data_IF_645886402084
#
_entry.id   IF_645886402084
#
_cell.length_a   1.000
_cell.length_b   1.000
_cell.length_c   1.000
_cell.angle_alpha   90.00
_cell.angle_beta   90.00
_cell.angle_gamma   90.00
#
_symmetry.space_group_name_H-M   'P 1'
#
loop_
_entity.id
_entity.type
_entity.pdbx_description
1 polymer ?
#
# COMPACT_ATOMS: atom_id res chain seq x y z
N UNK A 1 18.09 4.32 -11.61
CA UNK A 1 17.25 4.19 -12.70
C UNK A 1 16.59 2.73 -13.33
N UNK A 2 15.90 2.59 -11.87
CA UNK A 2 14.90 0.94 -12.61
C UNK A 2 14.40 0.55 -14.07
N UNK A 3 15.65 0.66 -14.83
CA UNK A 3 15.04 0.57 -16.56
C UNK A 3 13.94 -1.18 -16.26
N UNK A 4 12.90 -1.24 -16.35
CA UNK A 4 13.01 -2.69 -16.83
C UNK A 4 12.76 -2.01 -18.38
N UNK A 5 13.67 -2.89 -18.55
CA UNK A 5 14.32 -3.31 -20.03
C UNK A 5 13.13 -4.14 -19.98
N UNK A 6 12.52 -4.68 -21.23
CA UNK A 6 12.03 -5.55 -21.78
C UNK A 6 12.51 -6.74 -21.79
N UNK A 7 12.48 -7.78 -21.16
CA UNK A 7 13.46 -8.63 -21.20
C UNK A 7 11.96 -9.66 -21.81
N UNK A 8 12.95 -10.33 -22.78
CA UNK A 8 11.67 -11.20 -23.79
C UNK A 8 11.65 -12.57 -22.89
N UNK A 9 10.11 -12.73 -22.80
CA UNK A 9 9.21 -13.41 -22.20
C UNK A 9 9.27 -14.75 -22.79
N UNK A 10 9.73 -14.82 -23.73
CA UNK A 10 10.40 -16.57 -24.38
C UNK A 10 11.64 -17.05 -23.97
N UNK A 11 12.18 -16.57 -22.70
CA UNK A 11 13.24 -16.79 -22.16
C UNK A 11 12.90 -17.89 -21.05
N UNK A 12 11.74 -17.89 -20.56
CA UNK A 12 11.25 -18.68 -19.56
C UNK A 12 10.73 -19.72 -20.06
N UNK A 13 10.46 -20.45 -21.53
CA UNK A 13 10.04 -21.05 -22.59
C UNK A 13 11.20 -22.39 -22.03
N UNK A 14 12.85 -21.85 -22.55
CA UNK A 14 13.77 -22.76 -22.30
C UNK A 14 13.14 -23.91 -21.49
N UNK A 15 13.24 -25.01 -21.40
CA UNK A 15 13.40 -26.76 -20.79
C UNK A 15 14.92 -26.60 -19.69
N UNK A 16 15.71 -26.22 -20.71
CA UNK A 16 17.20 -26.42 -19.99
C UNK A 16 17.27 -25.10 -18.84
N UNK A 17 16.41 -24.29 -18.53
CA UNK A 17 16.72 -23.01 -17.55
C UNK A 17 16.06 -23.52 -16.15
N UNK A 18 17.07 -23.35 -15.29
CA UNK A 18 17.70 -24.10 -14.27
C UNK A 18 17.05 -22.89 -12.96
N UNK A 19 16.72 -23.64 -11.91
CA UNK A 19 15.76 -22.65 -10.48
C UNK A 19 17.00 -21.64 -10.23
N UNK A 20 18.29 -21.72 -10.40
CA UNK A 20 19.07 -21.21 -10.03
C UNK A 20 19.63 -19.80 -11.25
N UNK A 21 19.17 -19.88 -12.59
CA UNK A 21 19.30 -18.96 -13.46
C UNK A 21 18.04 -18.11 -13.13
N UNK A 22 16.35 -18.85 -12.80
CA UNK A 22 15.39 -17.93 -12.49
C UNK A 22 15.82 -17.13 -11.13
N UNK A 23 16.04 -17.45 -10.29
CA UNK A 23 16.45 -16.96 -8.84
C UNK A 23 17.73 -15.23 -9.40
N UNK A 24 18.08 -16.43 -10.12
CA UNK A 24 19.51 -15.28 -9.85
C UNK A 24 19.10 -13.97 -11.20
N UNK A 25 18.30 -13.93 -11.58
CA UNK A 25 17.70 -12.80 -12.72
C UNK A 25 17.03 -11.92 -11.69
N UNK A 26 15.90 -12.91 -10.88
CA UNK A 26 15.20 -11.63 -9.52
C UNK A 26 16.48 -11.06 -8.93
N UNK A 27 17.31 -11.64 -8.59
CA UNK A 27 18.51 -11.29 -7.46
C UNK A 27 18.71 -9.80 -7.92
N UNK A 28 19.33 -10.09 -9.75
CA UNK A 28 19.32 -8.70 -9.91
C UNK A 28 18.93 -7.39 -9.75
N UNK A 29 17.50 -7.71 -9.72
CA UNK A 29 16.65 -6.74 -9.93
C UNK A 29 16.56 -6.01 -8.41
N UNK A 30 17.03 -6.66 -7.49
CA UNK A 30 16.97 -6.44 -6.14
C UNK A 30 18.08 -5.76 -5.51
N UNK A 31 19.36 -6.25 -6.68
CA UNK A 31 20.77 -6.40 -5.69
C UNK A 31 21.31 -5.02 -5.35
N UNK A 32 20.72 -3.69 -6.25
CA UNK A 32 20.74 -2.27 -6.10
C UNK A 32 19.95 -1.61 -5.15
N UNK A 33 18.50 -2.11 -4.79
CA UNK A 33 17.38 -2.22 -3.65
C UNK A 33 17.88 -2.40 -2.11
N UNK A 34 18.77 -3.22 -1.79
CA UNK A 34 18.75 -4.13 -0.67
C UNK A 34 20.01 -3.17 0.13
N UNK A 35 21.12 -2.57 -0.47
CA UNK A 35 21.54 -1.71 0.33
C UNK A 35 21.24 -0.96 0.54
N UNK A 36 20.31 -1.26 2.22
CA UNK A 36 19.99 0.02 3.27
C UNK A 36 21.18 0.59 3.95
N UNK A 37 21.83 1.63 3.30
CA UNK A 37 22.94 2.40 4.70
C UNK A 37 22.37 2.00 5.58
N UNK A 38 23.47 1.83 6.36
CA UNK A 38 23.83 2.19 8.16
C UNK A 38 23.02 3.39 8.61
N UNK A 39 22.11 3.98 8.11
CA UNK A 39 21.55 5.77 8.85
C UNK A 39 22.24 5.46 10.20
N UNK A 40 22.70 7.01 10.41
CA UNK A 40 23.10 7.52 11.63
C UNK A 40 22.06 6.96 12.73
N UNK A 41 21.84 7.11 14.25
CA UNK A 41 21.26 6.70 14.87
C UNK A 41 20.13 8.02 15.04
N UNK A 42 19.25 8.26 14.91
CA UNK A 42 18.26 9.16 14.70
C UNK A 42 17.65 8.69 16.13
N UNK A 43 17.18 10.12 16.62
CA UNK A 43 16.62 10.29 18.27
C UNK A 43 15.30 9.84 17.98
N UNK A 44 15.37 9.81 19.59
CA UNK A 44 13.68 8.55 19.82
C UNK A 44 12.38 9.67 20.12
N UNK A 45 11.73 9.43 18.22
CA UNK A 45 10.54 9.74 18.36
C UNK A 45 9.94 8.84 17.11
N UNK A 46 8.49 8.17 18.27
CA UNK A 46 7.89 7.23 17.10
C UNK A 46 6.96 8.31 16.94
N UNK A 47 7.23 9.01 15.61
CA UNK A 47 5.57 9.61 15.37
C UNK A 47 4.15 8.66 14.74
N UNK A 48 3.41 8.57 15.29
CA UNK A 48 2.79 7.71 14.93
C UNK A 48 1.26 9.14 14.51
N UNK A 49 1.24 9.02 13.09
CA UNK A 49 0.33 9.69 12.51
C UNK A 49 -1.14 9.05 12.23
N UNK A 50 -2.28 9.69 12.35
CA UNK A 50 -3.67 9.18 11.94
C UNK A 50 -4.53 10.22 11.31
N UNK A 51 -4.46 9.71 10.36
CA UNK A 51 -5.80 10.52 9.07
C UNK A 51 -6.73 10.01 8.65
N UNK A 52 -7.58 10.38 8.58
CA UNK A 52 -9.22 10.23 8.31
C UNK A 52 -9.63 10.88 6.83
N UNK A 53 -10.47 9.85 6.41
CA UNK A 53 -11.46 10.07 4.97
C UNK A 53 -12.45 9.69 5.17
N UNK A 54 -14.04 10.36 4.97
CA UNK A 54 -14.54 9.93 5.09
C UNK A 54 -15.35 9.17 3.97
N UNK A 55 -16.52 8.00 4.17
CA UNK A 55 -17.08 7.81 2.73
C UNK A 55 -18.11 8.96 2.01
N UNK A 56 -18.01 8.49 0.70
CA UNK A 56 -18.24 9.55 -0.49
C UNK A 56 -19.41 8.62 -0.94
N UNK A 57 -20.74 9.61 -1.36
CA UNK A 57 -22.05 9.05 -2.22
C UNK A 57 -22.11 9.95 -3.58
N UNK A 58 -22.26 9.59 -4.86
CA UNK A 58 -22.72 9.94 -5.58
C UNK A 58 -24.24 10.18 -5.57
N UNK A 59 -24.69 11.75 -5.44
CA UNK A 59 -26.13 12.49 -5.61
C UNK A 59 -26.41 12.17 -6.94
N UNK A 60 -25.86 12.23 -8.31
CA UNK A 60 -26.01 12.50 -9.06
C UNK A 60 -25.03 12.51 -10.40
N UNK A 61 -24.93 12.34 -11.86
CA UNK A 61 -23.66 12.13 -12.33
C UNK A 61 -22.80 10.64 -12.60
N UNK A 62 -22.97 9.99 -12.10
CA UNK A 62 -22.56 8.89 -12.55
C UNK A 62 -23.45 7.32 -13.32
N UNK A 63 -23.24 7.12 -14.46
CA UNK A 63 -21.80 6.84 -14.54
C UNK A 63 -21.14 8.39 -15.76
N UNK A 64 -21.33 9.43 -15.93
CA UNK A 64 -21.26 10.07 -16.73
C UNK A 64 -19.87 10.66 -16.33
N UNK A 65 -18.89 10.41 -15.00
CA UNK A 65 -17.78 10.72 -14.67
C UNK A 65 -16.43 9.86 -15.69
N UNK A 66 -16.76 8.36 -15.96
CA UNK A 66 -16.49 8.09 -16.92
C UNK A 66 -15.95 8.64 -18.03
N UNK A 67 -16.75 9.25 -18.58
CA UNK A 67 -17.06 10.53 -19.99
C UNK A 67 -16.58 11.64 -19.51
N UNK A 68 -15.97 11.96 -19.00
CA UNK A 68 -16.17 13.38 -18.79
C UNK A 68 -17.11 14.69 -18.54
N UNK A 69 -18.25 13.90 -17.92
CA UNK A 69 -19.56 14.23 -17.01
C UNK A 69 -19.40 14.62 -16.49
N UNK A 70 -20.09 15.62 -15.78
CA UNK A 70 -20.34 16.29 -14.18
C UNK A 70 -20.40 15.34 -13.24
N UNK A 71 -20.17 15.59 -12.13
CA UNK A 71 -20.88 14.28 -10.84
C UNK A 71 -21.21 15.59 -10.04
N UNK A 72 -22.38 15.31 -9.18
CA UNK A 72 -22.02 15.80 -7.57
C UNK A 72 -22.02 14.47 -6.66
N UNK A 73 -21.38 14.94 -5.99
CA UNK A 73 -21.48 14.00 -3.98
C UNK A 73 -21.29 15.03 -3.21
N UNK A 74 -21.49 13.62 -2.18
CA UNK A 74 -21.30 13.85 -0.75
C UNK A 74 -20.92 13.10 -0.09
N UNK A 75 -20.24 13.77 1.13
CA UNK A 75 -19.54 13.12 2.10
C UNK A 75 -20.45 12.85 3.22
N UNK A 76 -20.39 11.70 3.87
CA UNK A 76 -21.25 10.85 4.89
C UNK A 76 -19.84 10.85 6.13
N UNK A 77 -20.06 11.31 7.29
CA UNK A 77 -19.38 11.08 8.50
C UNK A 77 -19.45 10.17 9.44
N UNK A 78 -20.14 9.74 9.27
CA UNK A 78 -21.09 8.20 10.10
C UNK A 78 -19.74 7.05 9.42
N UNK A 79 -19.36 7.35 8.10
CA UNK A 79 -18.68 6.42 7.68
C UNK A 79 -16.97 6.88 7.39
N UNK A 80 -15.85 6.10 7.56
CA UNK A 80 -14.59 6.38 7.56
C UNK A 80 -13.52 5.50 7.03
N UNK A 81 -12.35 5.93 6.40
CA UNK A 81 -11.34 5.17 6.16
C UNK A 81 -10.25 6.02 7.14
N UNK A 82 -9.47 4.97 8.05
CA UNK A 82 -8.93 5.44 8.76
C UNK A 82 -7.34 5.42 8.85
N UNK A 83 -6.43 5.50 8.20
CA UNK A 83 -4.49 5.37 8.43
C UNK A 83 -3.82 5.90 9.68
N UNK A 84 -3.57 4.65 10.18
CA UNK A 84 -2.25 4.74 11.33
C UNK A 84 -0.92 4.60 10.79
N UNK A 85 -0.11 5.74 10.22
CA UNK A 85 1.48 5.79 10.16
C UNK A 85 2.24 5.69 10.97
N UNK A 86 2.79 4.72 11.16
CA UNK A 86 3.92 4.39 12.52
C UNK A 86 5.08 4.22 11.69
N UNK A 87 6.25 5.57 11.49
CA UNK A 87 7.36 5.51 11.46
C UNK A 87 8.20 4.20 12.47
N UNK A 88 9.12 3.64 11.43
CA UNK A 88 10.19 2.89 11.80
C UNK A 88 10.75 3.18 11.94
N UNK A 89 11.51 2.93 13.57
CA UNK A 89 12.65 3.04 13.75
C UNK A 89 13.44 2.15 13.98
N UNK A 90 14.96 2.00 13.73
CA UNK A 90 16.04 0.60 14.08
C UNK A 90 15.91 0.77 15.26
N UNK A 91 15.15 -0.54 15.52
CA UNK A 91 15.31 -1.18 16.99
C UNK A 91 16.85 -1.82 16.32
N UNK A 92 17.74 -2.20 17.19
CA UNK A 92 19.16 -2.59 17.31
C UNK A 92 18.43 -4.32 17.05
N UNK A 93 17.47 -4.78 17.31
CA UNK A 93 16.82 -6.18 16.60
C UNK A 93 16.43 -6.71 15.51
N UNK A 94 16.26 -5.45 14.61
CA UNK A 94 16.18 -5.50 13.19
C UNK A 94 16.82 -4.97 12.38
N UNK A 95 17.72 -6.26 11.80
CA UNK A 95 19.26 -5.94 10.76
C UNK A 95 18.51 -4.58 9.14
N UNK A 96 17.49 -4.83 9.49
CA UNK A 96 16.52 -4.19 8.20
C UNK A 96 15.86 -3.49 7.77
N UNK A 97 15.29 -2.14 7.29
CA UNK A 97 14.27 -1.65 7.05
C UNK A 97 12.92 -2.02 6.48
N UNK A 98 11.92 -2.38 6.87
CA UNK A 98 11.01 -2.88 6.05
C UNK A 98 9.39 -1.73 5.99
N UNK A 99 8.61 -2.01 5.23
CA UNK A 99 7.15 -1.34 4.89
C UNK A 99 6.23 -2.45 5.19
N UNK A 100 5.45 -2.45 5.87
CA UNK A 100 4.59 -3.42 6.40
C UNK A 100 3.14 -2.73 6.40
N UNK A 101 2.23 -3.35 6.06
CA UNK A 101 0.48 -3.20 6.19
C UNK A 101 0.04 -4.28 6.67
N UNK A 102 -0.48 -3.49 7.61
CA UNK A 102 -1.92 -4.23 8.66
C UNK A 102 -2.82 -3.73 8.07
N UNK A 103 -4.05 -5.01 8.09
CA UNK A 103 -4.91 -4.74 8.44
C UNK A 103 -5.49 -4.75 9.58
N UNK A 104 -6.50 -3.71 10.60
CA UNK A 104 -7.12 -4.11 11.58
C UNK A 104 -6.21 -5.43 12.78
N UNK A 105 -6.38 -4.94 14.18
CA UNK A 105 -5.63 -5.43 15.11
C UNK A 105 -5.58 -6.84 15.44
N UNK A 106 -6.55 -7.47 14.63
CA UNK A 106 -6.78 -9.27 14.62
C UNK A 106 -6.34 -9.17 13.79
N UNK A 107 -5.76 -9.19 12.51
CA UNK A 107 -5.69 -9.96 11.35
C UNK A 107 -4.40 -9.30 10.00
N UNK A 108 -3.71 -10.25 10.44
CA UNK A 108 -2.87 -10.14 9.01
C UNK A 108 -3.17 -10.69 7.73
N UNK A 109 -2.74 -9.85 6.60
CA UNK A 109 -3.57 -10.20 5.67
C UNK A 109 -2.80 -11.62 5.19
N UNK A 110 -2.12 -12.55 5.72
CA UNK A 110 -1.67 -13.42 5.01
C UNK A 110 -1.52 -14.29 6.38
N UNK A 111 -1.98 -13.74 7.25
CA UNK A 111 -1.66 -15.29 8.61
C UNK A 111 -3.03 -15.63 8.90
N UNK A 112 -3.95 -16.87 9.21
CA UNK A 112 -5.11 -17.50 9.51
C UNK A 112 -4.65 -18.67 10.35
N UNK A 113 -5.84 -18.35 11.24
CA UNK A 113 -5.62 -19.36 12.54
C UNK A 113 -6.11 -20.94 11.72
N UNK A 114 -7.10 -20.65 10.98
CA UNK A 114 -7.00 -22.56 10.18
C UNK A 114 -7.39 -21.69 8.65
N UNK A 115 -7.65 -23.05 7.97
CA UNK A 115 -8.19 -22.88 7.17
C UNK A 115 -10.20 -22.58 6.59
N UNK A 116 -10.54 -23.35 7.85
CA UNK A 116 -11.69 -22.56 7.95
C UNK A 116 -12.48 -21.05 7.98
N UNK A 117 -11.65 -20.42 9.10
CA UNK A 117 -11.17 -19.20 8.86
C UNK A 117 -10.90 -18.50 7.82
N UNK A 118 -9.75 -18.95 7.14
CA UNK A 118 -9.88 -18.63 5.88
C UNK A 118 -10.34 -18.23 4.65
N UNK A 119 -11.65 -19.34 4.66
CA UNK A 119 -13.08 -19.41 4.23
C UNK A 119 -14.17 -18.85 4.07
N UNK A 120 -13.87 -18.59 5.29
CA UNK A 120 -14.98 -17.71 6.34
C UNK A 120 -14.58 -16.26 5.71
N UNK A 121 -13.70 -15.67 6.09
CA UNK A 121 -12.75 -14.49 5.74
C UNK A 121 -13.20 -14.32 4.42
N UNK A 122 -12.59 -15.13 3.18
CA UNK A 122 -12.44 -15.37 2.06
C UNK A 122 -13.70 -14.94 1.23
N UNK A 123 -14.85 -15.61 2.32
CA UNK A 123 -16.60 -15.24 1.78
C UNK A 123 -17.19 -13.86 2.05
N UNK A 124 -16.77 -13.63 3.27
CA UNK A 124 -16.95 -12.26 3.66
C UNK A 124 -16.11 -10.92 3.38
N UNK A 125 -14.89 -11.05 3.03
CA UNK A 125 -14.07 -10.26 2.33
C UNK A 125 -13.55 -10.13 0.74
N UNK A 126 -14.14 -11.24 -0.05
CA UNK A 126 -13.36 -11.68 -1.21
C UNK A 126 -11.81 -12.32 -0.76
N UNK A 127 -11.25 -12.10 -1.83
CA UNK A 127 -9.69 -12.56 -2.08
C UNK A 127 -9.20 -11.17 -1.97
N UNK A 128 -9.49 -10.32 -2.60
CA UNK A 128 -8.53 -8.85 -2.73
C UNK A 128 -8.25 -7.74 -1.60
N UNK A 129 -7.40 -7.67 -1.16
CA UNK A 129 -7.12 -7.16 0.15
C UNK A 129 -6.50 -5.80 0.11
N UNK A 130 -6.64 -4.90 0.78
CA UNK A 130 -6.35 -3.50 0.82
C UNK A 130 -4.59 -3.17 0.19
N UNK A 131 -4.23 -4.16 0.41
CA UNK A 131 -2.67 -4.39 0.15
C UNK A 131 -2.68 -3.92 -1.86
N UNK A 132 -3.78 -4.42 -2.41
CA UNK A 132 -4.11 -3.92 -3.83
C UNK A 132 -4.09 -2.66 -3.98
N UNK A 133 -4.68 -1.59 -3.07
CA UNK A 133 -4.53 -0.64 -3.06
C UNK A 133 -3.30 0.21 -2.57
N UNK A 134 -2.93 0.01 -1.57
CA UNK A 134 -1.36 0.73 -1.06
C UNK A 134 -0.41 0.50 -1.98
N UNK A 135 -0.26 -0.73 -2.09
CA UNK A 135 0.92 -0.23 -3.15
C UNK A 135 0.79 0.12 -4.22
N UNK A 136 -0.12 0.60 -5.38
CA UNK A 136 0.22 0.91 -6.55
C UNK A 136 -0.05 2.93 -5.90
N UNK A 137 -0.85 3.02 -4.65
CA UNK A 137 -0.53 4.36 -3.88
C UNK A 137 0.88 4.53 -3.55
N UNK A 138 1.25 4.14 -2.48
CA UNK A 138 3.07 4.34 -2.50
C UNK A 138 3.79 4.49 -3.82
N UNK A 139 3.52 3.70 -4.79
CA UNK A 139 4.22 3.78 -6.23
C UNK A 139 3.77 5.09 -6.53
N UNK A 140 2.67 5.53 -7.10
CA UNK A 140 2.01 6.70 -7.50
C UNK A 140 2.90 8.29 -6.57
N UNK A 141 2.65 7.51 -5.56
CA UNK A 141 3.13 8.62 -4.53
C UNK A 141 4.84 8.58 -4.80
N UNK A 142 5.25 7.94 -5.31
CA UNK A 142 6.86 7.92 -5.39
C UNK A 142 7.51 8.76 -5.96
N UNK A 143 6.48 8.64 -7.31
CA UNK A 143 6.59 8.67 -8.85
C UNK A 143 6.38 10.25 -9.02
N UNK A 144 5.27 10.58 -8.12
CA UNK A 144 4.80 12.26 -8.01
C UNK A 144 6.10 12.65 -7.47
N UNK A 145 6.22 12.47 -6.04
CA UNK A 145 7.29 13.17 -5.08
C UNK A 145 9.04 12.91 -6.27
N UNK A 146 9.07 12.27 -6.82
CA UNK A 146 10.42 12.11 -7.52
C UNK A 146 10.46 13.03 -9.06
N UNK A 147 9.26 13.26 -9.04
CA UNK A 147 9.02 14.30 -10.30
C UNK A 147 9.29 15.61 -9.57
N UNK A 148 8.98 15.78 -8.90
CA UNK A 148 9.13 17.31 -7.82
C UNK A 148 10.40 17.74 -7.10
N UNK A 149 11.43 16.41 -7.56
CA UNK A 149 13.01 16.93 -6.90
C UNK A 149 12.86 17.05 -4.97
N UNK A 150 11.92 16.47 -4.71
CA UNK A 150 11.85 16.81 -3.43
C UNK A 150 12.94 15.95 -2.44
N UNK A 151 13.25 15.66 -0.84
CA UNK A 151 14.07 14.96 -0.26
C UNK A 151 13.12 13.68 0.73
N UNK A 152 13.86 12.53 0.11
CA UNK A 152 12.77 11.67 -0.13
C UNK A 152 13.41 11.09 1.47
N UNK A 153 13.10 10.96 2.74
CA UNK A 153 13.52 10.26 3.90
C UNK A 153 13.13 8.63 3.72
N UNK A 154 14.36 7.69 3.58
CA UNK A 154 14.08 6.51 3.31
C UNK A 154 13.52 5.41 3.85
N UNK A 155 12.75 6.29 4.90
CA UNK A 155 11.86 6.19 6.38
C UNK A 155 11.37 5.15 5.76
N UNK A 156 11.29 3.71 6.31
CA UNK A 156 10.08 2.56 6.60
C UNK A 156 9.13 3.08 7.54
N UNK A 157 8.03 2.70 7.27
CA UNK A 157 7.08 2.89 8.14
C UNK A 157 5.94 1.28 8.20
N UNK A 158 5.24 1.13 9.30
CA UNK A 158 3.73 0.54 9.47
C UNK A 158 2.91 1.03 9.18
N UNK A 159 2.12 0.71 8.00
CA UNK A 159 0.86 1.51 8.04
C UNK A 159 -0.30 0.34 8.74
N UNK A 160 -1.66 1.10 9.50
CA UNK A 160 -2.52 0.37 10.12
C UNK A 160 -3.60 0.55 9.43
N UNK A 161 -4.62 0.34 9.31
CA UNK A 161 -5.83 0.66 8.58
C UNK A 161 -7.23 -0.10 8.88
N UNK A 162 -7.89 0.80 8.80
CA UNK A 162 -9.34 1.11 9.94
C UNK A 162 -10.56 1.26 8.92
N UNK A 163 -11.46 0.38 8.57
CA UNK A 163 -12.73 1.03 7.35
C UNK A 163 -13.91 0.40 8.34
N UNK A 164 -15.15 1.55 8.50
CA UNK A 164 -16.58 1.04 8.71
C UNK A 164 -17.18 1.44 7.87
N UNK A 165 -16.92 1.83 6.52
CA UNK A 165 -17.64 1.95 4.94
C UNK A 165 -18.11 0.19 4.98
N UNK A 166 -19.53 0.69 4.44
CA UNK A 166 -20.13 -0.82 4.02
C UNK A 166 -20.15 -0.78 3.18
N UNK A 167 -19.90 -2.66 2.77
CA UNK A 167 -19.31 -3.30 1.34
C UNK A 167 -20.28 -2.72 0.60
N UNK A 168 -20.24 -2.75 -1.28
CA UNK A 168 -20.93 -3.26 -1.96
C UNK A 168 -22.29 -1.86 -2.18
N UNK A 169 -22.26 -1.06 -1.04
CA UNK A 169 -23.31 -0.46 -1.74
C UNK A 169 -23.49 0.86 -2.24
N UNK A 170 -22.08 0.83 -2.80
CA UNK A 170 -21.71 2.19 -3.68
C UNK A 170 -21.23 3.75 -2.49
N UNK A 171 -20.48 3.52 -1.23
CA UNK A 171 -20.16 4.44 -0.64
C UNK A 171 -18.54 4.88 -0.67
N UNK A 172 -18.39 4.05 -1.96
CA UNK A 172 -16.69 4.48 -2.42
C UNK A 172 -15.28 4.50 -1.33
N UNK A 173 -15.60 3.42 -0.96
CA UNK A 173 -14.24 2.94 0.31
C UNK A 173 -13.31 2.63 -0.13
N UNK A 174 -12.86 2.53 -1.31
CA UNK A 174 -11.27 2.35 -1.61
C UNK A 174 -10.97 3.71 -2.09
N UNK A 175 -11.74 4.81 -2.63
CA UNK A 175 -11.05 6.00 -2.37
C UNK A 175 -10.92 7.02 -1.02
N UNK A 176 -11.68 6.43 -0.66
CA UNK A 176 -11.52 7.22 0.88
C UNK A 176 -10.07 6.65 1.57
N UNK A 177 -9.92 5.21 1.23
CA UNK A 177 -8.90 4.48 1.58
C UNK A 177 -7.74 5.23 1.51
N UNK A 178 -7.68 5.40 0.06
CA UNK A 178 -6.41 5.86 -0.61
C UNK A 178 -6.32 7.82 -0.63
N UNK A 179 -7.46 7.89 -0.11
CA UNK A 179 -7.47 9.65 0.38
C UNK A 179 -6.66 10.14 1.69
N UNK A 180 -7.05 8.79 2.49
CA UNK A 180 -6.55 8.96 4.13
C UNK A 180 -5.05 8.86 3.81
N UNK A 181 -4.68 7.57 3.25
CA UNK A 181 -3.33 7.57 2.74
C UNK A 181 -2.58 8.74 1.80
N UNK A 182 -2.78 9.39 1.22
CA UNK A 182 -2.28 10.37 0.84
C UNK A 182 -1.92 11.49 1.84
N UNK A 183 -3.03 11.86 2.48
CA UNK A 183 -3.22 12.47 3.89
C UNK A 183 -1.96 12.34 4.62
N UNK A 184 -2.03 10.95 5.05
CA UNK A 184 -0.62 10.49 5.77
C UNK A 184 0.65 10.60 5.73
N UNK A 185 0.96 10.39 4.38
CA UNK A 185 2.49 10.85 3.52
C UNK A 185 2.42 12.33 3.72
N UNK A 186 1.30 13.43 3.19
CA UNK A 186 1.64 14.63 2.90
C UNK A 186 2.08 15.29 4.26
N UNK A 187 1.63 14.75 5.44
CA UNK A 187 1.76 15.48 6.53
C UNK A 187 3.45 14.77 7.54
N UNK A 188 3.31 13.40 6.98
CA UNK A 188 5.13 12.92 7.48
C UNK A 188 5.94 13.02 6.47
N UNK A 189 5.95 13.10 5.05
CA UNK A 189 7.10 13.04 4.03
C UNK A 189 7.37 14.43 3.25
#
# INVERSE_FOLDING_TARGET
MIMISHQPLFKWKDTSLTLKEYLSFFKTLFANSIIIPKDPPLSHQSTSMTTRSYARIGLMGNPSDGFYGKTISLLISNFFAEITLISNKFTHAQEYSKIEFFHSIMTTTFLFQSIEFLSILSFIEGYTNANRLFQPTCKVFFVYWKNNNLLLNKQSFRLFYEINIPRQVGLSGSSAIITALWKAFDEIL
#
